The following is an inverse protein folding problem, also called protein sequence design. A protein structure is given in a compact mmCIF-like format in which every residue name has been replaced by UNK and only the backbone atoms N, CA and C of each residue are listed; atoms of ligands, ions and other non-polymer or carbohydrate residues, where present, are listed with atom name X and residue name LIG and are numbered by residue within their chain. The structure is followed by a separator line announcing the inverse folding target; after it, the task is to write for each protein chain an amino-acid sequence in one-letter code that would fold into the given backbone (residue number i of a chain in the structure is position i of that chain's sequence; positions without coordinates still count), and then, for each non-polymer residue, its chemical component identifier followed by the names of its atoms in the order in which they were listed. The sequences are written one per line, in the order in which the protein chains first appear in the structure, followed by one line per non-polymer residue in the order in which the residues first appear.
data_IF_843893969402
#
_entry.id   IF_843893969402
#
_cell.length_a   1.000
_cell.length_b   1.000
_cell.length_c   1.000
_cell.angle_alpha   90.00
_cell.angle_beta   90.00
_cell.angle_gamma   90.00
#
_symmetry.space_group_name_H-M   'P 1'
#
loop_
_entity.id
_entity.type
_entity.pdbx_description
1 polymer ?
#
# COMPACT_ATOMS: atom_id res chain seq x y z
N UNK A 1 2.43 -41.28 9.58
CA UNK A 1 2.72 -40.30 8.91
C UNK A 1 2.10 -39.19 8.36
N UNK A 2 2.41 -37.63 8.73
CA UNK A 2 1.80 -36.53 8.70
C UNK A 2 1.80 -36.07 7.07
N UNK A 3 0.14 -36.19 6.31
CA UNK A 3 0.36 -35.82 4.67
C UNK A 3 0.18 -34.29 5.08
N UNK A 4 1.32 -34.46 4.21
CA UNK A 4 1.56 -32.50 4.28
C UNK A 4 0.78 -31.75 3.28
N UNK A 5 -0.31 -31.72 3.41
CA UNK A 5 -1.69 -30.51 2.77
C UNK A 5 -2.62 -29.97 3.75
N UNK A 6 -1.74 -28.98 4.20
CA UNK A 6 -2.77 -28.44 5.50
C UNK A 6 -3.99 -27.32 3.75
N UNK A 7 -5.10 -27.54 4.50
CA UNK A 7 -6.36 -26.81 3.59
C UNK A 7 -5.75 -25.47 3.15
N UNK A 8 -6.25 -25.24 1.69
CA UNK A 8 -5.83 -23.76 1.53
C UNK A 8 -6.54 -22.86 2.11
N UNK A 9 -5.47 -22.07 2.44
CA UNK A 9 -6.09 -21.01 3.43
C UNK A 9 -6.09 -19.49 2.77
N UNK A 10 -6.76 -19.60 1.78
CA UNK A 10 -6.71 -18.45 0.41
C UNK A 10 -8.29 -18.79 0.22
N UNK A 11 -9.07 -19.69 0.67
CA UNK A 11 -10.17 -20.17 0.43
C UNK A 11 -11.19 -20.24 2.09
N UNK A 12 -12.06 -19.39 2.00
CA UNK A 12 -12.25 -18.25 1.78
C UNK A 12 -11.23 -17.38 1.79
N UNK A 13 -11.49 -16.29 1.27
CA UNK A 13 -10.20 -15.34 0.47
C UNK A 13 -10.08 -14.50 2.19
N UNK A 14 -9.27 -14.71 2.87
CA UNK A 14 -8.80 -13.85 4.42
C UNK A 14 -8.74 -12.24 3.53
N UNK A 15 -8.07 -11.75 2.60
CA UNK A 15 -7.26 -10.69 1.82
C UNK A 15 -8.32 -9.69 1.21
N UNK A 16 -9.63 -10.05 1.36
CA UNK A 16 -10.52 -9.51 0.59
C UNK A 16 -10.50 -8.33 0.85
N UNK A 17 -10.04 -7.34 0.76
CA UNK A 17 -9.61 -5.97 0.94
C UNK A 17 -8.86 -4.65 -0.18
N UNK A 18 -9.47 -4.57 -0.71
CA UNK A 18 -8.93 -3.37 -1.82
C UNK A 18 -7.37 -3.02 -2.20
N UNK A 19 -6.53 -3.19 -0.82
CA UNK A 19 -5.30 -2.74 -0.91
C UNK A 19 -4.46 -4.21 -1.21
N UNK A 20 -5.40 -5.25 -0.96
CA UNK A 20 -4.24 -6.65 -1.64
C UNK A 20 -4.59 -6.97 -3.18
N UNK A 21 -2.76 -7.47 -3.52
CA UNK A 21 -2.76 -7.73 -4.73
C UNK A 21 -3.08 -9.37 -4.72
N UNK A 22 -2.63 -10.37 -3.84
CA UNK A 22 -2.44 -11.43 -4.18
C UNK A 22 -3.05 -11.91 -2.25
N UNK A 23 -3.36 -13.45 -2.63
CA UNK A 23 -3.54 -14.03 -1.60
C UNK A 23 -2.51 -15.36 -1.91
N UNK A 24 -1.57 -15.43 -0.78
CA UNK A 24 -0.63 -16.61 -1.34
C UNK A 24 -0.63 -17.51 -0.03
N UNK A 25 -1.36 -18.88 -0.30
CA UNK A 25 -1.10 -20.16 0.59
C UNK A 25 0.46 -20.74 1.08
N UNK A 26 0.56 -20.90 2.30
CA UNK A 26 1.34 -20.93 3.12
C UNK A 26 1.61 -22.16 4.37
N UNK A 27 2.10 -23.18 4.29
CA UNK A 27 2.03 -24.43 5.19
C UNK A 27 1.49 -23.50 6.80
N UNK A 28 0.34 -24.09 6.74
CA UNK A 28 -0.64 -23.23 8.23
C UNK A 28 -0.63 -22.39 8.11
N UNK A 29 -0.86 -21.30 7.14
CA UNK A 29 -0.81 -20.12 7.14
C UNK A 29 -1.03 -19.41 6.09
N UNK A 30 -1.45 -18.02 5.52
CA UNK A 30 -1.76 -17.05 4.47
C UNK A 30 -0.77 -16.10 4.48
N UNK A 31 -0.28 -15.20 3.46
CA UNK A 31 0.23 -14.56 3.31
C UNK A 31 -0.53 -13.61 2.05
N UNK A 32 -1.23 -11.80 2.88
CA UNK A 32 -1.92 -10.76 1.99
C UNK A 32 -0.65 -10.23 0.97
N UNK A 33 -0.24 -10.24 -0.18
CA UNK A 33 0.60 -9.48 -0.94
C UNK A 33 -0.24 -7.92 -0.97
N UNK A 34 0.61 -6.74 -0.37
CA UNK A 34 -0.31 -5.38 -0.57
C UNK A 34 0.22 -4.79 -1.64
N UNK A 35 -0.78 -4.07 -2.28
CA UNK A 35 -0.15 -2.74 -3.09
C UNK A 35 0.49 -1.91 -2.63
N UNK A 36 1.07 -1.57 -3.52
CA UNK A 36 1.80 -0.23 -3.25
C UNK A 36 0.67 1.12 -2.40
N UNK A 37 1.47 1.36 -0.98
CA UNK A 37 0.53 2.61 -0.24
C UNK A 37 -0.40 1.63 0.60
N UNK A 38 -0.20 0.53 0.44
CA UNK A 38 -1.09 0.00 1.67
C UNK A 38 0.02 -1.63 2.48
N UNK A 39 -0.58 -1.78 4.00
CA UNK A 39 0.37 -2.03 4.75
C UNK A 39 -0.69 -3.23 5.64
N UNK A 40 -0.18 -3.59 6.58
CA UNK A 40 -0.98 -4.78 7.56
C UNK A 40 -0.65 -5.88 7.21
N UNK A 41 -1.03 -6.79 7.58
CA UNK A 41 -1.41 -8.22 7.54
C UNK A 41 -2.74 -8.82 6.25
N UNK A 42 -3.53 -7.53 6.35
CA UNK A 42 -4.53 -7.55 5.27
C UNK A 42 -4.81 -6.84 4.78
N UNK A 43 -3.71 -5.83 4.19
CA UNK A 43 -3.39 -4.65 3.54
C UNK A 43 -4.89 -3.97 3.94
N UNK A 44 -5.13 -3.73 4.93
CA UNK A 44 -6.47 -2.77 5.43
C UNK A 44 -5.54 -1.31 6.08
N UNK A 45 -5.05 -1.38 6.09
CA UNK A 45 -3.60 -0.01 6.55
C UNK A 45 -3.49 0.74 5.49
N UNK A 46 -3.90 1.71 5.03
CA UNK A 46 -2.96 3.02 4.69
C UNK A 46 -1.21 3.23 5.33
N UNK A 47 -0.77 3.45 4.10
CA UNK A 47 0.71 3.57 4.48
C UNK A 47 0.68 5.10 3.91
N UNK A 48 1.32 5.78 5.17
CA UNK A 48 1.37 7.20 5.09
C UNK A 48 2.49 7.94 4.13
N UNK A 49 2.86 7.41 3.38
CA UNK A 49 4.12 8.03 2.46
C UNK A 49 4.31 9.42 2.98
N UNK A 50 3.67 10.75 3.40
CA UNK A 50 4.52 11.77 3.65
C UNK A 50 4.98 11.92 5.25
N UNK A 51 4.71 10.71 5.96
CA UNK A 51 5.44 10.78 7.19
C UNK A 51 6.98 10.47 6.47
N UNK A 52 7.61 9.97 5.56
CA UNK A 52 8.97 9.94 5.13
C UNK A 52 9.73 10.55 4.21
N UNK A 53 10.39 11.52 4.58
CA UNK A 53 10.90 12.37 3.23
C UNK A 53 9.47 13.22 2.74
N UNK A 54 8.71 13.94 3.54
CA UNK A 54 7.93 14.20 3.05
C UNK A 54 6.77 13.55 1.33
N UNK A 55 6.94 12.41 1.31
CA UNK A 55 6.83 11.75 0.25
C UNK A 55 7.36 12.22 -1.32
N UNK A 56 8.69 12.53 -0.95
CA UNK A 56 9.58 13.12 -2.10
C UNK A 56 8.72 14.24 -2.51
N UNK A 57 7.83 15.18 -1.83
CA UNK A 57 7.16 16.19 -2.42
C UNK A 57 7.94 17.81 -2.25
N UNK A 58 8.58 18.49 -2.76
CA UNK A 58 9.33 19.74 -2.60
C UNK A 58 8.53 20.51 -1.66
N UNK A 59 7.02 20.29 -1.47
CA UNK A 59 6.23 21.70 -0.66
C UNK A 59 5.56 20.85 0.07
N UNK A 60 4.10 20.53 -0.47
CA UNK A 60 3.17 20.02 0.31
C UNK A 60 2.85 18.50 0.08
N UNK A 61 2.50 17.68 0.76
CA UNK A 61 2.44 16.14 1.05
C UNK A 61 1.27 16.01 1.42
N UNK A 62 0.12 15.73 0.81
CA UNK A 62 -1.21 15.36 1.16
C UNK A 62 -1.68 13.56 0.87
N UNK A 63 -1.21 12.88 2.23
CA UNK A 63 -1.72 11.46 2.65
C UNK A 63 -3.42 11.17 1.91
N UNK A 64 -3.07 10.06 0.95
CA UNK A 64 -4.23 9.66 0.27
C UNK A 64 -4.22 7.66 1.06
N UNK A 65 -5.53 7.18 0.80
CA UNK A 65 -6.04 6.11 1.10
C UNK A 65 -5.09 5.55 -0.25
N UNK A 66 -4.04 4.25 0.17
CA UNK A 66 -3.24 3.25 -1.12
C UNK A 66 -2.34 4.52 -2.26
N UNK A 67 -1.85 5.43 -1.63
CA UNK A 67 -1.20 6.93 -2.14
C UNK A 67 -0.98 8.01 -1.81
N UNK A 68 -0.20 9.04 -2.56
CA UNK A 68 -0.39 10.45 -1.81
C UNK A 68 -0.12 10.99 -3.19
N UNK A 69 -0.37 12.24 -2.71
CA UNK A 69 -0.25 13.38 -3.95
C UNK A 69 0.62 14.49 -3.47
N UNK A 70 1.79 15.26 -4.37
CA UNK A 70 2.03 16.38 -4.26
C UNK A 70 1.52 18.46 -4.26
N UNK A 71 1.84 19.08 -3.70
CA UNK A 71 0.69 20.14 -4.17
C UNK A 71 1.58 21.52 -3.92
N UNK A 72 1.41 22.13 -4.15
CA UNK A 72 1.93 23.45 -4.44
C UNK A 72 1.48 24.38 -3.60
N UNK A 73 2.47 25.90 -2.59
CA UNK A 73 1.69 26.89 -2.34
C UNK A 73 1.36 27.54 -3.62
N UNK A 74 0.46 29.11 -3.30
CA UNK A 74 0.03 29.76 -4.01
C UNK A 74 1.18 30.48 -4.79
N UNK A 75 1.09 30.44 -6.21
CA UNK A 75 2.18 30.67 -7.44
C UNK A 75 3.38 29.95 -7.67
N UNK A 76 3.26 28.79 -7.07
CA UNK A 76 4.36 27.58 -7.79
C UNK A 76 3.26 26.57 -8.96
N UNK A 77 3.82 26.28 -9.76
CA UNK A 77 2.80 25.11 -10.51
C UNK A 77 3.75 23.86 -10.02
N UNK A 78 2.93 22.65 -10.16
CA UNK A 78 3.07 21.25 -9.80
C UNK A 78 4.41 20.87 -11.42
N UNK A 79 5.13 20.56 -11.11
CA UNK A 79 5.70 19.97 -12.12
C UNK A 79 5.25 18.76 -12.87
N UNK A 80 5.41 18.34 -13.97
CA UNK A 80 5.49 16.87 -14.79
C UNK A 80 5.89 15.83 -13.95
N UNK A 81 6.79 15.65 -13.15
CA UNK A 81 7.10 14.89 -12.34
C UNK A 81 6.31 14.57 -10.74
N UNK A 82 5.43 15.18 -10.90
CA UNK A 82 4.26 14.87 -9.88
C UNK A 82 5.05 15.46 -8.15
N UNK A 83 6.55 16.16 -8.10
CA UNK A 83 6.48 16.37 -6.86
C UNK A 83 7.44 17.96 -7.10
N UNK A 84 7.97 17.96 -7.75
CA UNK A 84 8.95 18.86 -7.35
C UNK A 84 7.98 20.88 -8.06
N UNK A 85 7.91 21.34 -7.30
CA UNK A 85 6.86 22.76 -7.36
C UNK A 85 8.05 23.84 -8.01
N UNK A 86 7.52 24.81 -9.29
CA UNK A 86 8.37 25.97 -9.55
C UNK A 86 7.45 26.78 -10.04
#
# INVERSE_FOLDING_TARGET
MCVQNLPDQCTPNPCDKKGTRACQDLMGNFFCECEAGWGGRLCDKDVNECSQQNGGCSQICYNRPGSFHCACYSGFELSPDSRTCQ
#
